data_IF_710811136120
#
_entry.id   IF_710811136120
#
_cell.length_a   1.000
_cell.length_b   1.000
_cell.length_c   1.000
_cell.angle_alpha   90.00
_cell.angle_beta   90.00
_cell.angle_gamma   90.00
#
_symmetry.space_group_name_H-M   'P 1'
#
loop_
_entity.id
_entity.type
_entity.pdbx_description
1 polymer ?
#
# COMPACT_ATOMS: atom_id res chain seq x y z
N UNK A 1 -9.81 -4.04 -27.06
CA UNK A 1 -9.63 -3.96 -25.13
C UNK A 1 -8.53 -3.10 -24.85
N UNK A 2 -8.39 -2.22 -24.03
CA UNK A 2 -8.21 -1.47 -22.92
C UNK A 2 -7.16 -2.76 -22.40
N UNK A 3 -5.83 -1.92 -21.40
CA UNK A 3 -5.84 -2.45 -20.03
C UNK A 3 -5.42 -1.96 -19.24
N UNK A 4 -4.76 -2.64 -17.88
CA UNK A 4 -4.28 -2.09 -16.54
C UNK A 4 -3.75 -3.32 -16.16
N UNK A 5 -2.14 -2.65 -15.50
CA UNK A 5 -1.03 -3.91 -15.48
C UNK A 5 -0.78 -3.78 -13.96
N UNK A 6 -0.27 -4.96 -13.49
CA UNK A 6 0.09 -5.38 -12.15
C UNK A 6 1.74 -5.32 -12.55
N UNK A 7 2.44 -4.29 -11.96
CA UNK A 7 3.93 -4.46 -11.85
C UNK A 7 4.52 -5.09 -10.81
N UNK A 8 5.10 -6.40 -10.88
CA UNK A 8 5.77 -6.70 -9.08
C UNK A 8 6.34 -8.10 -9.71
N UNK A 9 7.36 -8.64 -8.24
CA UNK A 9 8.17 -9.70 -8.36
C UNK A 9 7.81 -10.21 -6.70
N UNK A 10 7.02 -11.37 -6.37
CA UNK A 10 5.72 -11.87 -7.20
C UNK A 10 4.47 -11.38 -7.13
N UNK A 11 3.99 -11.29 -8.46
CA UNK A 11 2.30 -10.85 -8.61
C UNK A 11 0.88 -12.10 -8.38
N UNK A 12 1.74 -13.30 -8.86
CA UNK A 12 1.25 -14.57 -9.30
C UNK A 12 -0.26 -14.79 -8.77
N UNK A 13 0.02 -14.09 -7.19
CA UNK A 13 -0.83 -14.53 -6.03
C UNK A 13 -1.72 -13.13 -5.91
N UNK A 14 -1.54 -12.09 -6.73
CA UNK A 14 -2.73 -10.82 -6.07
C UNK A 14 -3.73 -11.07 -6.50
N UNK A 15 -4.69 -10.70 -5.47
CA UNK A 15 -6.02 -10.71 -5.54
C UNK A 15 -6.79 -9.00 -6.26
N UNK A 16 -5.80 -8.46 -6.36
CA UNK A 16 -6.05 -7.39 -7.34
C UNK A 16 -6.78 -7.21 -9.26
N UNK A 17 -6.51 -8.58 -9.69
CA UNK A 17 -7.40 -8.82 -11.09
C UNK A 17 -8.57 -9.52 -10.96
N UNK A 18 -9.02 -10.00 -9.66
CA UNK A 18 -10.33 -9.78 -9.20
C UNK A 18 -11.21 -8.66 -9.28
N UNK A 19 -10.94 -8.22 -8.32
CA UNK A 19 -11.52 -6.84 -7.94
C UNK A 19 -11.29 -6.08 -8.78
N UNK A 20 -10.05 -5.36 -9.89
CA UNK A 20 -10.04 -4.84 -11.13
C UNK A 20 -11.05 -4.91 -11.66
N UNK A 21 -10.89 -6.53 -12.83
CA UNK A 21 -12.13 -6.93 -13.42
C UNK A 21 -13.50 -7.02 -13.58
N UNK A 22 -13.70 -7.07 -11.75
CA UNK A 22 -15.37 -7.00 -11.68
C UNK A 22 -15.51 -5.94 -11.73
N UNK A 23 -15.13 -4.54 -11.49
CA UNK A 23 -14.94 -3.10 -11.07
C UNK A 23 -15.43 -2.72 -12.78
N UNK A 24 -14.81 -3.30 -13.64
CA UNK A 24 -14.88 -2.41 -14.82
C UNK A 24 -15.60 -3.21 -15.61
N UNK A 25 -15.64 -4.90 -15.48
CA UNK A 25 -17.60 -5.59 -16.10
C UNK A 25 -18.47 -4.78 -15.52
N UNK A 26 -18.62 -4.22 -14.10
CA UNK A 26 -19.70 -3.72 -13.62
C UNK A 26 -20.00 -2.43 -14.18
N UNK A 27 -19.02 -2.04 -14.75
CA UNK A 27 -19.40 -0.17 -15.43
C UNK A 27 -19.15 -0.66 -16.89
N UNK A 28 -19.36 -1.49 -17.55
CA UNK A 28 -19.01 -1.64 -18.98
C UNK A 28 -18.03 -1.31 -19.61
N UNK A 29 -16.76 -1.19 -18.58
CA UNK A 29 -15.63 -0.51 -19.44
C UNK A 29 -14.68 -1.89 -20.01
N UNK A 30 -14.47 -1.65 -21.54
CA UNK A 30 -14.00 -2.62 -22.17
C UNK A 30 -12.31 -2.50 -21.78
N UNK A 31 -12.06 -2.69 -20.68
CA UNK A 31 -10.62 -2.89 -19.95
C UNK A 31 -10.19 -4.51 -19.14
N UNK A 32 -9.32 -5.29 -19.12
CA UNK A 32 -8.60 -5.76 -18.97
C UNK A 32 -7.47 -5.13 -17.69
N UNK A 33 -7.38 -5.95 -16.51
CA UNK A 33 -6.65 -5.85 -15.38
C UNK A 33 -5.70 -6.88 -15.80
N UNK A 34 -3.94 -6.93 -15.91
CA UNK A 34 -3.37 -8.03 -16.30
C UNK A 34 -1.99 -7.98 -15.31
N UNK A 35 -1.66 -9.17 -15.02
CA UNK A 35 -0.28 -9.13 -14.25
C UNK A 35 0.63 -9.06 -15.15
N UNK A 36 1.88 -8.39 -14.52
CA UNK A 36 2.81 -8.68 -15.39
C UNK A 36 3.96 -8.74 -14.30
N UNK A 37 4.88 -9.86 -14.18
CA UNK A 37 5.60 -10.04 -13.69
C UNK A 37 7.16 -9.89 -13.68
N UNK A 38 7.63 -8.83 -13.00
CA UNK A 38 9.20 -8.75 -13.67
C UNK A 38 10.15 -8.60 -12.98
N UNK A 39 11.44 -8.49 -12.62
CA UNK A 39 12.78 -8.53 -12.17
C UNK A 39 13.28 -6.86 -12.40
N UNK A 40 13.42 -6.22 -11.30
CA UNK A 40 14.34 -5.03 -11.40
C UNK A 40 14.88 -4.31 -12.84
N UNK A 41 15.75 -5.80 -13.17
CA UNK A 41 16.44 -5.92 -14.69
C UNK A 41 15.15 -5.27 -15.45
N UNK A 42 14.46 -5.96 -15.63
CA UNK A 42 13.06 -5.77 -16.76
C UNK A 42 12.34 -4.36 -16.25
N UNK A 43 12.43 -3.23 -15.95
CA UNK A 43 11.57 -2.14 -15.44
C UNK A 43 11.50 -1.36 -16.49
N UNK A 44 12.65 -1.32 -17.13
CA UNK A 44 12.76 -0.02 -17.65
C UNK A 44 12.52 -0.42 -19.17
N UNK A 45 12.02 -1.92 -19.08
CA UNK A 45 11.38 -2.56 -20.79
C UNK A 45 9.78 -2.26 -20.73
N UNK A 46 10.02 -2.58 -19.24
CA UNK A 46 8.04 -2.54 -18.96
C UNK A 46 7.59 -0.72 -18.74
N UNK A 47 8.45 0.15 -18.54
CA UNK A 47 8.03 1.50 -18.76
C UNK A 47 7.99 2.05 -20.10
N UNK A 48 9.27 1.56 -20.79
CA UNK A 48 9.08 2.25 -22.34
C UNK A 48 7.45 1.15 -23.35
N UNK A 49 7.78 0.77 -22.43
CA UNK A 49 6.24 -0.73 -23.35
C UNK A 49 4.60 -0.06 -22.65
N UNK A 50 4.72 0.86 -21.43
CA UNK A 50 3.58 1.64 -20.87
C UNK A 50 3.52 2.55 -21.54
N UNK A 51 4.97 3.52 -21.77
CA UNK A 51 4.53 4.88 -22.56
C UNK A 51 4.03 4.94 -24.10
N UNK A 52 4.54 3.50 -24.67
CA UNK A 52 4.15 3.70 -26.09
C UNK A 52 2.79 2.35 -26.46
N UNK A 53 2.35 1.63 -25.74
CA UNK A 53 1.20 1.06 -26.07
C UNK A 53 0.35 1.96 -25.45
N UNK A 54 -0.79 2.48 -26.41
CA UNK A 54 -1.71 2.91 -26.81
C UNK A 54 -3.24 2.64 -25.24
N UNK A 55 -2.84 0.76 -25.60
CA UNK A 55 -3.99 0.46 -25.29
C UNK A 55 -3.81 -0.12 -23.42
N UNK A 56 -2.45 0.69 -23.25
CA UNK A 56 -2.32 0.45 -21.58
C UNK A 56 -2.76 1.92 -21.15
N UNK A 57 -3.61 1.95 -20.26
CA UNK A 57 -4.10 2.89 -19.57
C UNK A 57 -3.21 3.40 -18.60
N UNK A 58 -2.90 2.22 -17.69
CA UNK A 58 -1.92 2.72 -16.70
C UNK A 58 -1.39 1.66 -16.07
N UNK A 59 -1.12 1.64 -14.56
CA UNK A 59 -0.04 0.23 -14.02
C UNK A 59 -0.25 0.56 -12.40
N UNK A 60 -0.69 -0.49 -11.92
CA UNK A 60 -0.56 -0.38 -10.51
C UNK A 60 1.37 -1.13 -10.42
N UNK A 61 1.93 -0.93 -9.32
CA UNK A 61 3.00 -1.32 -8.80
C UNK A 61 2.93 -1.67 -7.61
N UNK A 62 4.01 -2.90 -7.20
CA UNK A 62 3.97 -3.67 -5.96
C UNK A 62 5.58 -3.56 -5.74
N UNK A 63 5.83 -4.24 -4.41
CA UNK A 63 7.39 -4.75 -4.48
C UNK A 63 7.76 -5.31 -5.69
N UNK A 64 9.28 -5.47 -6.24
CA UNK A 64 10.43 -4.36 -4.79
C UNK A 64 10.34 -2.77 -5.69
N UNK A 65 9.22 -2.44 -6.53
CA UNK A 65 9.54 -1.71 -7.59
C UNK A 65 8.86 -0.30 -7.57
N UNK A 66 8.04 0.18 -6.22
CA UNK A 66 7.67 1.24 -5.86
C UNK A 66 8.48 2.56 -5.41
N UNK A 67 9.67 1.83 -5.29
CA UNK A 67 10.91 3.79 -5.29
C UNK A 67 11.35 3.42 -6.69
N UNK A 68 11.60 2.29 -7.06
CA UNK A 68 12.28 2.80 -8.21
C UNK A 68 11.99 2.61 -9.64
N UNK A 69 10.70 2.89 -9.84
CA UNK A 69 9.37 3.32 -10.91
C UNK A 69 9.81 4.47 -11.22
N UNK A 70 10.01 5.69 -9.86
CA UNK A 70 10.11 6.93 -10.01
C UNK A 70 10.66 7.76 -10.96
N UNK A 71 11.63 7.19 -11.31
CA UNK A 71 13.35 7.82 -12.05
C UNK A 71 12.53 7.76 -13.51
N UNK A 72 11.19 6.74 -13.60
CA UNK A 72 10.86 6.37 -14.85
C UNK A 72 9.39 7.54 -15.71
N UNK A 73 8.96 8.12 -14.65
CA UNK A 73 8.15 9.13 -14.82
C UNK A 73 8.45 10.41 -14.87
N UNK A 74 7.20 10.89 -15.70
CA UNK A 74 7.28 12.17 -16.18
C UNK A 74 6.70 13.27 -14.86
N UNK A 75 6.00 12.99 -14.01
CA UNK A 75 4.91 13.59 -13.20
C UNK A 75 5.06 12.92 -11.18
N UNK A 76 5.07 13.42 -10.55
CA UNK A 76 4.38 12.73 -9.50
C UNK A 76 3.05 13.30 -8.41
N UNK A 77 2.38 12.89 -8.46
CA UNK A 77 1.32 13.40 -7.34
C UNK A 77 2.43 14.10 -6.02
N UNK A 78 2.03 15.29 -5.39
CA UNK A 78 2.82 15.68 -4.39
C UNK A 78 2.72 14.70 -3.37
N UNK A 79 2.06 14.17 -3.07
CA UNK A 79 1.75 13.28 -2.20
C UNK A 79 2.90 11.64 -2.28
N UNK A 80 2.60 11.56 -3.53
CA UNK A 80 3.81 10.38 -3.87
C UNK A 80 4.79 10.84 -4.01
N UNK A 81 5.70 11.92 -4.27
CA UNK A 81 6.78 12.51 -4.09
C UNK A 81 7.53 12.64 -2.77
N UNK A 82 6.36 13.56 -1.69
CA UNK A 82 6.40 13.08 -0.16
C UNK A 82 7.21 12.19 0.04
N UNK A 83 6.12 10.85 -0.29
CA UNK A 83 6.50 9.61 0.29
C UNK A 83 7.71 8.97 -0.47
N UNK A 84 7.90 9.35 -1.57
CA UNK A 84 9.17 9.02 -2.56
C UNK A 84 8.61 7.56 -2.58
N UNK A 85 7.49 6.77 -2.97
CA UNK A 85 7.20 5.46 -3.38
C UNK A 85 5.66 5.79 -4.30
N UNK A 86 5.56 4.92 -5.44
CA UNK A 86 4.57 5.06 -6.25
C UNK A 86 4.07 3.63 -6.37
N UNK A 87 2.87 3.42 -6.10
CA UNK A 87 1.49 2.25 -6.33
C UNK A 87 1.11 2.42 -7.24
N UNK A 88 0.67 3.42 -8.14
CA UNK A 88 -0.28 3.75 -9.12
C UNK A 88 0.51 4.70 -10.13
N UNK A 89 0.31 4.11 -11.74
CA UNK A 89 0.64 4.76 -12.95
C UNK A 89 -0.82 5.45 -13.67
N UNK A 90 -0.78 6.49 -13.73
CA UNK A 90 -1.41 6.86 -15.19
C UNK A 90 -0.72 7.08 -16.12
N UNK A 91 -1.66 7.16 -17.56
CA UNK A 91 -0.83 7.42 -18.36
C UNK A 91 -1.82 8.57 -19.35
N UNK A 92 -1.08 9.78 -19.92
CA UNK A 92 -1.69 10.84 -20.89
C UNK A 92 -0.99 11.06 -21.97
N UNK A 93 -1.69 10.14 -23.35
CA UNK A 93 -0.68 10.35 -24.41
C UNK A 93 0.63 9.45 -24.08
N UNK A 94 1.42 10.02 -24.23
CA UNK A 94 3.24 9.54 -23.50
C UNK A 94 3.93 9.70 -22.35
N UNK A 95 3.01 10.75 -21.34
CA UNK A 95 3.16 11.10 -20.56
C UNK A 95 2.82 9.82 -19.36
N UNK A 96 3.66 9.89 -18.47
CA UNK A 96 2.94 8.94 -17.33
C UNK A 96 3.67 9.66 -16.11
N UNK A 97 2.76 9.63 -14.98
CA UNK A 97 2.44 10.70 -13.91
C UNK A 97 2.42 9.07 -12.68
N UNK A 98 3.05 9.39 -11.65
CA UNK A 98 2.38 8.72 -10.55
C UNK A 98 2.19 8.84 -9.12
N UNK A 99 1.18 7.98 -8.65
CA UNK A 99 0.61 8.52 -7.86
C UNK A 99 0.47 7.38 -6.22
N UNK A 100 0.06 7.73 -5.18
CA UNK A 100 0.33 6.61 -4.03
C UNK A 100 -0.97 6.49 -3.07
N UNK A 101 -1.38 5.39 -3.85
CA UNK A 101 -2.89 5.56 -3.30
C UNK A 101 -3.12 4.55 -1.66
N UNK A 102 -1.90 3.85 -1.78
CA UNK A 102 -1.81 3.53 -0.61
C UNK A 102 -2.31 3.84 0.95
N UNK A 103 -2.17 5.09 1.10
CA UNK A 103 -2.04 6.25 2.26
C UNK A 103 -3.48 6.10 2.39
N UNK A 104 -4.51 6.61 1.16
CA UNK A 104 -6.08 6.68 1.59
C UNK A 104 -6.31 5.56 0.97
N UNK A 105 -6.01 4.50 1.25
CA UNK A 105 -6.06 2.69 1.51
C UNK A 105 -6.14 2.49 2.72
N UNK A 106 -4.80 2.69 3.28
CA UNK A 106 -4.68 2.15 4.70
C UNK A 106 -5.72 3.38 5.65
N UNK A 107 -5.44 4.66 5.33
CA UNK A 107 -6.98 5.58 6.20
C UNK A 107 -8.14 4.88 6.34
N UNK A 108 -8.37 4.56 5.18
CA UNK A 108 -10.01 4.19 5.20
C UNK A 108 -10.37 2.97 5.95
N UNK A 109 -9.34 2.07 5.64
CA UNK A 109 -9.03 0.57 6.26
C UNK A 109 -8.91 0.66 7.78
N UNK A 110 -8.05 1.49 8.17
CA UNK A 110 -8.24 1.79 9.49
C UNK A 110 -9.50 2.40 10.26
N UNK A 111 -9.63 3.28 9.50
CA UNK A 111 -11.45 3.86 9.80
C UNK A 111 -12.64 3.24 10.18
N UNK A 112 -12.68 1.70 8.83
CA UNK A 112 -13.43 0.87 9.13
C UNK A 112 -13.16 -0.33 10.67
N UNK A 113 -12.03 -0.34 11.01
CA UNK A 113 -12.16 -1.18 11.96
C UNK A 113 -11.78 -0.13 13.48
N UNK A 114 -11.89 0.87 13.46
CA UNK A 114 -12.11 1.77 14.93
C UNK A 114 -13.78 2.43 14.72
N UNK A 115 -14.37 1.54 15.89
CA UNK A 115 -15.20 1.80 15.88
C UNK A 115 -15.02 3.66 16.38
N UNK A 116 -16.01 4.33 15.46
CA UNK A 116 -16.68 5.81 16.02
C UNK A 116 -16.26 6.09 17.68
N UNK A 117 -15.79 6.29 18.90
CA UNK A 117 -15.22 8.00 18.32
C UNK A 117 -13.65 7.00 19.07
N UNK A 118 -12.62 6.68 18.92
CA UNK A 118 -11.48 6.43 18.96
C UNK A 118 -10.68 7.66 18.12
N UNK A 119 -10.59 8.56 17.70
CA UNK A 119 -10.10 9.09 16.93
C UNK A 119 -9.42 10.39 17.90
N UNK A 120 -10.66 10.50 18.65
CA UNK A 120 -9.89 11.09 20.36
C UNK A 120 -8.93 10.54 20.98
N UNK A 121 -7.99 10.49 21.11
CA UNK A 121 -6.69 10.00 22.19
C UNK A 121 -7.46 9.13 23.38
N UNK A 122 -6.96 8.25 23.48
CA UNK A 122 -7.34 7.28 24.99
C UNK A 122 -7.15 8.50 25.65
N UNK A 123 -7.86 8.18 27.11
CA UNK A 123 -7.54 9.06 28.27
C UNK A 123 -5.96 9.01 28.91
N UNK A 124 -5.06 9.81 27.90
CA UNK A 124 -3.57 10.30 28.37
C UNK A 124 -3.22 10.81 27.30
N UNK A 125 -3.18 11.95 27.29
CA UNK A 125 -2.75 13.15 26.31
C UNK A 125 -1.00 12.95 25.79
N UNK A 126 -1.09 11.71 25.26
CA UNK A 126 -0.08 11.05 24.56
C UNK A 126 0.11 10.61 23.15
N UNK A 127 0.88 11.18 22.15
CA UNK A 127 0.43 10.23 20.49
C UNK A 127 0.48 9.02 20.60
N UNK A 128 -0.36 8.35 20.03
CA UNK A 128 -0.59 6.40 19.68
C UNK A 128 1.36 6.48 19.42
N UNK A 129 1.30 5.12 20.04
CA UNK A 129 2.60 4.87 19.61
C UNK A 129 2.63 3.49 18.63
N UNK A 130 3.02 3.93 17.89
CA UNK A 130 2.85 2.41 16.25
C UNK A 130 4.48 1.70 16.10
N UNK A 131 4.19 0.71 16.07
CA UNK A 131 5.57 0.16 15.09
C UNK A 131 4.90 -0.52 14.01
N UNK A 132 5.94 0.15 13.26
CA UNK A 132 5.97 -0.52 11.81
C UNK A 132 6.75 -1.51 11.25
N UNK A 133 6.80 -2.46 11.09
CA UNK A 133 7.78 -3.79 10.51
C UNK A 133 7.54 -4.33 9.01
N UNK A 134 8.98 -3.18 8.67
CA UNK A 134 9.17 -3.10 7.28
C UNK A 134 9.97 -1.89 7.18
N UNK A 135 10.31 -1.50 5.83
CA UNK A 135 10.47 -0.24 5.60
C UNK A 135 10.54 0.46 3.80
N UNK A 136 9.86 -0.79 3.42
CA UNK A 136 9.46 -0.38 2.13
C UNK A 136 8.37 0.71 1.55
N UNK A 137 7.92 0.73 0.46
CA UNK A 137 7.38 1.62 -0.13
C UNK A 137 5.87 1.26 0.66
N UNK A 138 4.97 0.43 0.97
CA UNK A 138 4.01 -0.21 1.70
C UNK A 138 4.60 0.65 3.42
N UNK A 139 5.50 0.69 3.80
CA UNK A 139 5.85 1.47 5.45
C UNK A 139 5.84 2.90 5.02
N UNK A 140 6.42 3.07 4.26
CA UNK A 140 6.55 4.82 3.92
C UNK A 140 5.01 4.94 3.54
N UNK A 141 4.30 4.69 2.97
CA UNK A 141 2.74 4.83 2.93
C UNK A 141 1.85 4.70 4.31
N UNK A 142 2.09 3.76 4.86
CA UNK A 142 1.76 3.89 6.35
C UNK A 142 2.28 5.11 7.27
N UNK A 143 3.36 5.29 7.32
CA UNK A 143 4.05 6.19 7.97
C UNK A 143 3.68 7.78 7.95
N UNK A 144 3.61 7.88 6.75
CA UNK A 144 2.58 8.67 6.10
C UNK A 144 1.35 9.47 6.49
N UNK A 145 0.25 8.08 6.32
CA UNK A 145 -0.79 8.54 6.65
C UNK A 145 -1.43 8.69 7.97
N UNK A 146 0.08 8.05 9.25
CA UNK A 146 -0.30 8.47 10.70
C UNK A 146 0.43 9.65 11.32
N UNK A 147 1.13 10.16 10.39
CA UNK A 147 1.67 11.78 11.05
C UNK A 147 0.32 12.44 10.52
N UNK A 148 0.77 13.51 11.42
CA UNK A 148 1.54 14.25 12.45
C UNK A 148 1.25 13.27 14.00
N UNK A 149 0.00 13.05 13.51
CA UNK A 149 -0.57 12.00 15.16
C UNK A 149 0.04 11.42 16.01
N UNK A 150 1.06 10.18 15.34
CA UNK A 150 1.84 9.43 15.72
C UNK A 150 2.91 9.18 16.49
N UNK A 151 3.43 8.34 17.41
CA UNK A 151 4.76 8.04 17.99
C UNK A 151 5.36 6.76 16.77
N UNK A 152 5.80 7.03 15.57
CA UNK A 152 6.35 6.13 14.99
C UNK A 152 7.90 5.39 14.93
N UNK A 153 7.45 3.71 15.35
CA UNK A 153 9.13 3.26 15.11
C UNK A 153 9.06 2.43 14.45
N UNK A 154 9.70 2.73 13.25
CA UNK A 154 10.01 1.84 11.70
C UNK A 154 11.60 0.79 12.40
N UNK A 155 10.67 -0.37 12.05
CA UNK A 155 11.98 -1.67 11.96
C UNK A 155 11.58 -2.34 11.10
N UNK A 156 13.27 -2.69 10.94
CA UNK A 156 13.95 -2.89 9.72
C UNK A 156 14.77 -4.26 9.93
N UNK A 157 15.01 -4.93 9.00
CA UNK A 157 16.50 -5.53 8.21
C UNK A 157 17.43 -4.72 8.31
N UNK A 158 17.34 -3.71 7.21
CA UNK A 158 18.52 -3.11 6.56
C UNK A 158 18.22 -1.66 7.44
N UNK A 159 18.46 -1.39 8.56
CA UNK A 159 18.36 -0.23 9.44
C UNK A 159 18.83 1.83 8.34
N UNK A 160 19.63 1.41 7.28
CA UNK A 160 19.67 2.20 6.75
C UNK A 160 18.50 2.57 5.91
N UNK A 161 17.60 1.58 5.94
CA UNK A 161 16.55 1.69 4.44
C UNK A 161 15.53 2.62 5.55
N UNK A 162 15.46 2.23 7.14
CA UNK A 162 14.38 2.60 7.96
C UNK A 162 14.91 4.47 7.89
N UNK A 163 15.77 4.14 8.56
CA UNK A 163 16.63 5.80 8.37
C UNK A 163 16.16 6.53 7.62
N UNK A 164 16.51 6.20 6.09
CA UNK A 164 16.02 6.85 4.94
C UNK A 164 14.48 7.26 5.25
N UNK A 165 13.97 6.25 5.40
CA UNK A 165 12.04 6.71 5.55
C UNK A 165 11.89 7.62 7.29
N UNK A 166 12.59 7.52 8.00
CA UNK A 166 12.51 8.27 8.89
C UNK A 166 12.74 9.58 8.86
N UNK A 167 14.32 10.06 7.47
CA UNK A 167 14.38 11.21 7.22
C UNK A 167 13.66 11.93 6.14
N UNK A 168 13.60 11.16 5.18
CA UNK A 168 12.68 11.55 4.14
C UNK A 168 11.39 11.69 4.39
N UNK A 169 10.48 11.49 5.21
CA UNK A 169 9.27 11.30 5.94
C UNK A 169 9.28 12.35 7.57
N UNK A 170 10.62 13.19 7.73
CA UNK A 170 10.62 13.96 8.77
C UNK A 170 10.18 13.76 9.68
N UNK A 171 10.60 12.16 10.44
CA UNK A 171 9.58 11.70 11.49
C UNK A 171 10.60 12.03 12.82
N UNK A 172 9.52 13.19 13.62
CA UNK A 172 10.63 13.86 14.93
C UNK A 172 9.80 12.87 15.49
N UNK A 173 8.88 12.25 16.17
CA UNK A 173 8.46 11.46 17.18
C UNK A 173 8.72 9.94 17.00
N UNK A 174 9.63 9.18 17.51
CA UNK A 174 10.06 8.16 17.01
C UNK A 174 11.31 7.72 16.65
N UNK A 175 11.26 6.74 15.40
CA UNK A 175 12.84 6.71 14.75
C UNK A 175 12.88 4.97 14.17
N UNK A 176 14.21 5.11 13.59
CA UNK A 176 14.40 4.02 13.15
C UNK A 176 14.75 2.66 14.63
N UNK A 177 14.56 1.39 14.22
CA UNK A 177 15.14 0.33 14.74
C UNK A 177 15.32 -0.84 14.57
N UNK A 178 16.31 -1.58 15.02
CA UNK A 178 17.29 -2.52 14.59
C UNK A 178 16.06 -3.61 14.67
N UNK A 179 16.57 -4.82 14.37
CA UNK A 179 15.16 -6.13 14.31
C UNK A 179 15.75 -6.51 15.69
N UNK A 180 16.57 -6.81 16.55
CA UNK A 180 17.22 -7.35 17.54
C UNK A 180 16.11 -6.79 18.79
N UNK A 181 15.71 -5.41 18.30
CA UNK A 181 14.90 -4.24 19.06
C UNK A 181 13.57 -4.59 19.08
N UNK A 182 13.20 -5.80 18.14
CA UNK A 182 11.32 -5.56 17.04
C UNK A 182 10.51 -5.91 18.57
N UNK A 183 10.91 -7.17 19.58
CA UNK A 183 9.77 -7.72 20.02
C UNK A 183 9.70 -6.18 21.78
N UNK A 184 10.73 -5.29 21.93
CA UNK A 184 10.87 -4.43 23.01
C UNK A 184 9.97 -3.56 22.24
N UNK A 185 9.86 -3.09 21.32
CA UNK A 185 9.17 -2.21 20.17
C UNK A 185 7.84 -2.62 20.23
N UNK A 186 7.82 -3.37 19.44
CA UNK A 186 6.52 -4.53 19.61
C UNK A 186 5.37 -3.83 21.23
N UNK A 187 5.87 -4.45 22.06
CA UNK A 187 5.15 -5.02 23.14
C UNK A 187 5.32 -3.27 23.79
N UNK A 188 5.64 -2.34 23.92
CA UNK A 188 5.38 -0.73 23.83
C UNK A 188 4.40 -0.34 22.75
N UNK A 189 4.28 -0.64 21.48
CA UNK A 189 3.30 -0.05 20.41
C UNK A 189 1.62 -0.08 21.30
N UNK A 190 1.11 0.57 20.89
CA UNK A 190 -0.55 0.73 20.94
C UNK A 190 -1.02 0.07 18.98
N UNK A 191 -0.61 0.37 18.11
CA UNK A 191 -0.85 -0.69 16.96
C UNK A 191 0.57 -1.01 16.31
N UNK A 192 0.39 -2.26 15.73
CA UNK A 192 1.58 -2.91 15.22
C UNK A 192 1.18 -2.76 13.95
N UNK A 193 1.75 -2.19 13.08
CA UNK A 193 1.69 -2.94 11.00
C UNK A 193 2.56 -3.30 10.86
N UNK A 194 2.25 -4.86 9.96
CA UNK A 194 3.09 -5.40 9.55
C UNK A 194 2.71 -5.38 7.89
N UNK A 195 4.27 -4.34 7.60
CA UNK A 195 4.43 -4.02 6.06
C UNK A 195 5.41 -4.94 5.57
N UNK A 196 5.59 -6.10 5.67
CA UNK A 196 6.28 -7.47 5.08
C UNK A 196 5.74 -8.39 4.89
N UNK A 197 6.24 -9.37 3.85
CA UNK A 197 5.30 -10.37 3.48
C UNK A 197 5.31 -11.89 4.23
N UNK A 198 6.26 -11.48 5.42
CA UNK A 198 6.38 -12.54 6.36
C UNK A 198 5.44 -12.22 7.44
N UNK A 199 5.27 -13.23 8.22
CA UNK A 199 4.48 -13.67 9.67
C UNK A 199 5.09 -13.01 10.80
N UNK A 200 4.83 -12.01 10.57
CA UNK A 200 5.50 -11.00 11.89
C UNK A 200 4.91 -9.90 12.80
N UNK A 201 4.41 -9.33 13.80
CA UNK A 201 5.18 -10.03 15.14
C UNK A 201 4.67 -11.79 15.10
N UNK A 202 5.58 -12.47 16.33
CA UNK A 202 4.89 -13.71 16.74
C UNK A 202 3.49 -13.24 17.32
N UNK A 203 2.50 -14.00 17.37
CA UNK A 203 1.51 -13.59 18.20
C UNK A 203 1.47 -13.68 19.20
N UNK A 204 2.62 -14.44 20.17
CA UNK A 204 3.28 -14.73 21.85
C UNK A 204 3.38 -13.14 21.94
N UNK A 205 3.61 -12.18 21.13
CA UNK A 205 4.50 -10.74 21.29
C UNK A 205 3.21 -9.70 21.64
N UNK A 206 1.98 -10.17 21.18
CA UNK A 206 1.52 -9.15 21.10
C UNK A 206 0.38 -9.06 22.66
N UNK A 207 0.30 -7.95 23.03
CA UNK A 207 -0.79 -7.99 23.89
C UNK A 207 -2.42 -7.70 23.53
N UNK A 208 -3.25 -8.42 24.58
CA UNK A 208 -4.68 -8.26 24.43
C UNK A 208 -5.42 -6.91 24.16
N UNK A 209 -4.65 -5.64 24.40
CA UNK A 209 -4.97 -4.47 24.07
C UNK A 209 -4.42 -4.23 22.86
N UNK A 210 -2.96 -4.81 22.55
CA UNK A 210 -2.64 -4.09 21.24
C UNK A 210 -3.74 -4.44 19.80
N UNK A 211 -3.35 -3.49 18.98
CA UNK A 211 -4.12 -3.58 17.58
C UNK A 211 -2.46 -4.16 16.52
N UNK A 212 -2.90 -5.46 15.38
CA UNK A 212 -2.54 -5.91 14.65
C UNK A 212 -3.32 -5.37 13.26
N UNK A 213 -2.11 -4.72 12.40
CA UNK A 213 -2.55 -4.09 11.23
C UNK A 213 -1.96 -4.97 10.13
N UNK A 214 -2.04 -5.79 9.33
CA UNK A 214 -1.01 -6.86 8.65
C UNK A 214 -1.82 -6.54 7.04
N UNK A 215 -0.41 -5.59 6.53
CA UNK A 215 -0.97 -5.48 4.96
C UNK A 215 -1.34 -7.07 3.96
N UNK A 216 -1.14 -7.75 4.19
CA UNK A 216 -0.81 -9.06 3.57
C UNK A 216 -2.52 -9.26 3.54
N UNK A 217 -3.04 -8.99 2.20
CA UNK A 217 -4.40 -9.14 1.76
C UNK A 217 -5.05 -10.17 1.50
N UNK A 218 -4.10 -11.66 1.46
CA UNK A 218 -4.76 -12.77 1.86
C UNK A 218 -4.71 -12.96 3.22
N UNK A 219 -3.90 -13.15 3.78
CA UNK A 219 -3.39 -13.01 5.16
C UNK A 219 -4.70 -12.55 6.30
N UNK A 220 -5.20 -11.24 6.23
CA UNK A 220 -6.06 -10.42 7.11
C UNK A 220 -6.72 -9.44 6.36
N UNK A 221 -8.14 -9.54 7.34
CA UNK A 221 -8.95 -8.63 6.83
C UNK A 221 -9.11 -7.16 6.53
N UNK A 222 -7.76 -6.96 7.33
CA UNK A 222 -7.28 -5.16 7.03
C UNK A 222 -6.97 -4.98 6.38
N UNK A 223 -5.57 -6.04 5.67
CA UNK A 223 -4.98 -5.71 4.49
C UNK A 223 -6.00 -6.30 3.10
N UNK A 224 -7.03 -6.79 3.52
CA UNK A 224 -7.83 -6.59 2.24
C UNK A 224 -8.79 -5.56 1.94
N UNK A 225 -9.18 -4.82 3.73
CA UNK A 225 -9.72 -3.43 3.64
C UNK A 225 -8.86 -2.37 2.55
N UNK A 226 -7.65 -2.73 2.95
CA UNK A 226 -6.66 -1.35 2.54
C UNK A 226 -6.55 -1.94 0.92
N UNK A 227 -6.14 -3.27 0.38
CA UNK A 227 -6.26 -3.17 -0.78
C UNK A 227 -7.64 -2.96 -1.63
N UNK A 228 -8.59 -2.48 -1.16
CA UNK A 228 -9.73 -2.46 -1.81
C UNK A 228 -9.87 -1.06 -2.26
N UNK A 229 -9.78 -0.55 -1.57
CA UNK A 229 -9.85 0.85 -0.72
C UNK A 229 -8.76 2.09 -1.81
N UNK A 230 -7.55 1.24 -1.81
CA UNK A 230 -6.29 1.84 -2.54
C UNK A 230 -6.58 1.16 -4.12
N UNK A 231 -7.07 0.25 -4.52
CA UNK A 231 -7.62 -0.57 -5.48
C UNK A 231 -8.64 0.37 -6.25
N UNK A 232 -9.74 0.80 -5.87
CA UNK A 232 -10.66 1.80 -5.66
C UNK A 232 -10.14 3.28 -6.15
N UNK A 233 -9.31 3.79 -5.44
CA UNK A 233 -8.52 5.12 -5.62
C UNK A 233 -7.64 5.03 -6.78
N UNK A 234 -7.07 3.92 -7.45
CA UNK A 234 -6.14 3.53 -8.61
C UNK A 234 -7.50 3.62 -9.59
N UNK A 235 -8.31 2.66 -9.39
CA UNK A 235 -9.26 2.85 -10.56
C UNK A 235 -10.01 4.34 -10.57
N UNK A 236 -10.62 4.75 -9.82
CA UNK A 236 -10.74 6.44 -10.28
C UNK A 236 -9.94 7.24 -10.91
N UNK A 237 -8.25 7.02 -10.67
CA UNK A 237 -7.37 7.68 -11.39
C UNK A 237 -7.64 7.09 -12.70
N UNK A 238 -7.27 5.95 -13.30
CA UNK A 238 -7.78 5.65 -14.73
C UNK A 238 -8.78 5.93 -15.57
N UNK A 239 -10.33 5.60 -14.86
CA UNK A 239 -11.01 5.20 -15.63
C UNK A 239 -11.89 6.90 -15.04
N UNK A 240 -11.67 8.02 -14.54
CA UNK A 240 -12.06 9.18 -14.37
C UNK A 240 -13.91 8.79 -13.45
N UNK A 241 -14.46 7.66 -13.33
CA UNK A 241 -15.39 7.11 -12.66
C UNK A 241 -15.17 6.75 -10.99
N UNK A 242 -16.33 6.50 -10.84
CA UNK A 242 -16.52 6.46 -9.35
C UNK A 242 -16.63 4.72 -9.19
N UNK A 243 -15.67 4.24 -8.26
CA UNK A 243 -15.02 3.18 -8.38
C UNK A 243 -16.55 2.25 -7.43
N UNK A 244 -16.93 0.84 -8.26
CA UNK A 244 -17.79 0.41 -7.53
C UNK A 244 -17.69 -0.60 -5.85
N UNK A 245 -17.41 0.04 -5.14
CA UNK A 245 -16.94 -0.75 -3.81
C UNK A 245 -17.78 -1.92 -3.31
N UNK A 246 -18.76 -1.57 -3.55
CA UNK A 246 -19.88 -3.05 -3.21
C UNK A 246 -19.25 -4.53 -4.53
N UNK A 247 -19.28 -3.74 -5.50
CA UNK A 247 -18.68 -5.29 -6.38
C UNK A 247 -17.55 -5.78 -6.26
N UNK A 248 -16.41 -4.28 -6.00
CA UNK A 248 -14.75 -4.92 -5.80
C UNK A 248 -14.85 -6.13 -4.57
N UNK A 249 -15.77 -5.45 -3.17
CA UNK A 249 -15.75 -6.01 -2.54
C UNK A 249 -16.17 -7.40 -2.01
N UNK A 250 -17.42 -7.51 -2.47
CA UNK A 250 -17.83 -8.96 -3.19
C UNK A 250 -16.76 -9.84 -4.21
N UNK A 251 -16.35 -8.90 -4.77
CA UNK A 251 -15.05 -10.08 -5.30
C UNK A 251 -13.95 -10.00 -4.68
N UNK A 252 -13.80 -9.47 -3.77
CA UNK A 252 -12.56 -9.98 -3.01
C UNK A 252 -13.13 -11.43 -1.84
N UNK A 253 -14.28 -11.29 -1.45
CA UNK A 253 -14.90 -12.10 -0.53
C UNK A 253 -14.94 -13.50 -1.05
N UNK A 254 -15.50 -13.42 -1.80
CA UNK A 254 -15.48 -14.52 -2.90
C UNK A 254 -14.04 -15.25 -3.39
N UNK A 255 -13.45 -14.67 -3.49
CA UNK A 255 -11.97 -15.39 -3.89
C UNK A 255 -11.14 -15.38 -3.00
N UNK A 256 -11.81 -15.10 -1.75
CA UNK A 256 -10.96 -15.94 -0.55
C UNK A 256 -11.37 -17.04 0.20
N UNK A 257 -12.81 -17.80 -0.49
CA UNK A 257 -13.26 -19.43 -0.15
C UNK A 257 -12.92 -20.09 -1.35
N UNK A 258 -12.20 -19.52 -2.17
CA UNK A 258 -11.51 -20.28 -3.25
C UNK A 258 -9.65 -20.67 -3.08
N UNK A 259 -9.54 -20.51 -2.09
CA UNK A 259 -7.70 -20.63 -1.70
C UNK A 259 -7.90 -21.20 -0.26
#
# INVERSE_FOLDING_TARGET
MNRVLLLGDPVSRSLSPVMQNAAFEALGIDCEYVLRELTPAKLAGAMSDLRSDERILGANVTIPHKESVIAFLDELDPLAARIGAVNTISREGTRLKGWNTDVEGFRRALDEQLPSPARGGGQGGGAQRVAIIGAGGAARAVAAALQPAAEIWVIARNLDQARRLCRDLEITRGGPVEVDQMQETVARAQLVVNATPTDLPPPSWLREDQRLFDLRSRRSPEGRAMLLHQGAASFEIWTGRKAPLDVMRAALDGASVAA
#
